data_IF_155629051296
#
_entry.id   IF_155629051296
#
_cell.length_a   1.000
_cell.length_b   1.000
_cell.length_c   1.000
_cell.angle_alpha   90.00
_cell.angle_beta   90.00
_cell.angle_gamma   90.00
#
_symmetry.space_group_name_H-M   'P 1'
#
loop_
_entity.id
_entity.type
_entity.pdbx_description
1 polymer ?
#
# COMPACT_ATOMS: atom_id res chain seq x y z
N UNK A 1 -20.66 -8.22 6.81
CA UNK A 1 -20.72 -8.00 8.28
C UNK A 1 -20.41 -6.24 8.12
N UNK A 2 -20.83 -5.98 9.37
CA UNK A 2 -20.79 -4.21 9.66
C UNK A 2 -19.71 -3.76 10.29
N UNK A 3 -18.24 -3.56 9.19
CA UNK A 3 -17.12 -3.05 9.57
C UNK A 3 -17.60 -1.20 9.70
N UNK A 4 -16.93 -0.86 10.40
CA UNK A 4 -16.95 0.76 10.63
C UNK A 4 -15.65 1.04 11.00
N UNK A 5 -14.46 1.95 10.56
CA UNK A 5 -13.43 2.84 11.63
C UNK A 5 -13.38 3.66 10.32
N UNK A 6 -12.47 4.68 10.87
CA UNK A 6 -11.81 6.02 10.31
C UNK A 6 -10.20 5.63 10.33
N UNK A 7 -9.38 6.10 9.46
CA UNK A 7 -8.01 6.84 9.21
C UNK A 7 -8.31 7.93 9.07
N UNK A 8 -7.07 8.47 10.62
CA UNK A 8 -6.99 10.36 10.33
C UNK A 8 -5.74 10.12 9.71
N UNK A 9 -5.70 11.58 8.93
CA UNK A 9 -4.06 12.19 8.44
C UNK A 9 -2.93 11.98 9.19
N UNK A 10 -2.50 11.69 9.09
CA UNK A 10 -0.82 11.54 10.23
C UNK A 10 -0.91 10.39 10.76
N UNK A 11 -1.88 9.32 10.97
CA UNK A 11 -2.08 8.23 11.42
C UNK A 11 -1.99 6.49 10.58
N UNK A 12 -1.25 5.86 11.17
CA UNK A 12 -1.01 4.86 10.84
C UNK A 12 -2.14 3.58 11.79
N UNK A 13 -3.23 3.34 10.94
CA UNK A 13 -3.98 2.64 11.77
C UNK A 13 -3.84 0.77 10.66
N UNK A 14 -3.51 0.06 11.86
CA UNK A 14 -3.11 -1.64 11.74
C UNK A 14 -4.34 -2.36 11.53
N UNK A 15 -4.51 -2.82 10.93
CA UNK A 15 -5.57 -4.38 10.95
C UNK A 15 -4.33 -5.46 10.67
N UNK A 16 -5.53 -6.08 12.12
CA UNK A 16 -4.69 -7.52 12.11
C UNK A 16 -5.74 -8.16 12.03
N UNK A 17 -5.15 -9.52 12.13
CA UNK A 17 -6.30 -10.95 12.05
C UNK A 17 -5.57 -11.68 11.18
N UNK A 18 -6.30 -12.93 11.55
CA UNK A 18 -5.39 -14.36 11.01
C UNK A 18 -6.10 -14.39 9.19
N UNK A 19 -5.14 -14.47 8.25
CA UNK A 19 -5.47 -14.65 6.85
C UNK A 19 -7.10 -15.08 6.70
N UNK A 20 -7.97 -15.10 5.88
CA UNK A 20 -9.14 -15.78 5.63
C UNK A 20 -10.26 -14.87 6.53
N UNK A 21 -9.82 -13.96 7.21
CA UNK A 21 -10.89 -12.93 8.28
C UNK A 21 -10.94 -11.80 8.13
N UNK A 22 -11.35 -12.11 6.79
CA UNK A 22 -12.02 -10.59 5.83
C UNK A 22 -11.09 -9.46 5.54
N UNK A 23 -10.09 -9.58 5.63
CA UNK A 23 -9.12 -8.63 5.30
C UNK A 23 -8.69 -8.24 3.88
N UNK A 24 -8.53 -9.11 2.59
CA UNK A 24 -8.43 -9.28 1.61
C UNK A 24 -9.77 -8.70 0.81
N UNK A 25 -11.34 -8.71 1.61
CA UNK A 25 -12.73 -8.42 1.23
C UNK A 25 -12.54 -6.81 1.30
N UNK A 26 -11.67 -6.36 2.63
CA UNK A 26 -11.52 -5.31 2.94
C UNK A 26 -11.14 -4.34 1.91
N UNK A 27 -9.50 -5.02 1.91
CA UNK A 27 -8.91 -4.11 0.72
C UNK A 27 -9.57 -3.78 -0.71
N UNK A 28 -10.54 -5.08 -1.29
CA UNK A 28 -10.49 -4.98 -2.31
C UNK A 28 -11.71 -4.22 -2.48
N UNK A 29 -12.61 -3.96 -1.43
CA UNK A 29 -13.60 -2.91 -1.13
C UNK A 29 -13.53 -1.73 -1.29
N UNK A 30 -11.89 -1.10 -0.35
CA UNK A 30 -11.61 0.00 -0.56
C UNK A 30 -11.03 0.57 -1.55
N UNK A 31 -10.21 -0.35 -2.39
CA UNK A 31 -9.65 -0.19 -3.59
C UNK A 31 -10.10 -0.33 -4.74
N UNK A 32 -11.82 -0.43 -4.85
CA UNK A 32 -12.50 -0.60 -5.40
C UNK A 32 -12.62 -1.65 -6.63
N UNK A 33 -11.99 -2.26 -6.24
CA UNK A 33 -11.39 -4.04 -7.24
C UNK A 33 -13.11 -4.94 -6.63
N UNK A 34 -13.65 -4.77 -5.61
CA UNK A 34 -15.07 -5.55 -5.01
C UNK A 34 -15.89 -4.39 -4.70
N UNK A 35 -17.19 -4.48 -5.16
CA UNK A 35 -18.28 -3.41 -4.98
C UNK A 35 -18.59 -3.46 -3.72
N UNK A 36 -19.21 -2.46 -2.68
CA UNK A 36 -19.66 -2.90 -1.72
C UNK A 36 -21.46 -3.20 -1.78
N UNK A 37 -21.68 -3.74 -0.97
CA UNK A 37 -23.10 -4.62 -0.68
C UNK A 37 -24.06 -3.63 0.07
N UNK A 38 -23.58 -3.25 0.78
CA UNK A 38 -23.72 -1.45 2.30
C UNK A 38 -23.23 -0.59 2.27
N UNK A 39 -23.01 0.24 2.63
CA UNK A 39 -21.86 1.02 3.55
C UNK A 39 -21.45 2.34 2.52
N UNK A 40 -20.59 2.90 2.55
CA UNK A 40 -19.46 3.85 1.79
C UNK A 40 -18.23 3.94 2.42
N UNK A 41 -17.59 4.15 1.31
CA UNK A 41 -16.20 4.32 1.77
C UNK A 41 -15.73 5.90 1.32
N UNK A 42 -15.47 6.34 2.27
CA UNK A 42 -15.07 7.85 2.09
C UNK A 42 -13.36 8.29 2.26
N UNK A 43 -13.08 8.91 1.41
CA UNK A 43 -11.39 9.33 1.60
C UNK A 43 -11.42 10.96 0.89
N UNK A 44 -11.38 11.99 2.29
CA UNK A 44 -11.20 12.80 2.42
C UNK A 44 -12.65 13.66 1.99
N UNK A 45 -14.16 13.23 2.82
CA UNK A 45 -15.48 12.99 2.15
C UNK A 45 -15.40 12.73 0.80
N UNK A 46 -15.28 11.90 0.23
CA UNK A 46 -15.25 11.94 -1.51
C UNK A 46 -15.63 10.37 -1.12
N UNK A 47 -17.08 10.30 -2.09
CA UNK A 47 -17.36 8.56 -1.91
C UNK A 47 -16.47 7.95 -3.08
N UNK A 48 -15.79 6.62 -3.10
CA UNK A 48 -15.63 6.19 -4.38
C UNK A 48 -16.67 5.15 -4.67
N UNK A 49 -17.94 5.40 -4.56
CA UNK A 49 -19.13 4.62 -5.20
C UNK A 49 -18.97 4.70 -6.11
N UNK A 50 -19.25 6.18 -6.76
CA UNK A 50 -19.29 6.12 -8.06
C UNK A 50 -17.69 6.51 -9.29
N UNK A 51 -16.59 6.28 -8.54
CA UNK A 51 -15.50 6.37 -9.37
C UNK A 51 -15.00 5.51 -9.88
N UNK A 52 -14.45 5.53 -11.28
CA UNK A 52 -13.30 4.27 -11.27
C UNK A 52 -12.39 3.71 -10.78
N UNK A 53 -11.84 2.49 -10.91
CA UNK A 53 -10.64 1.88 -10.29
C UNK A 53 -9.45 2.97 -10.90
N UNK A 54 -9.51 3.48 -11.48
CA UNK A 54 -8.67 4.75 -12.21
C UNK A 54 -8.40 6.01 -11.46
N UNK A 55 -9.40 6.54 -11.09
CA UNK A 55 -10.00 7.75 -10.54
C UNK A 55 -9.46 7.32 -9.15
N UNK A 56 -9.71 6.27 -8.49
CA UNK A 56 -9.89 5.86 -7.07
C UNK A 56 -7.64 5.52 -6.68
N UNK A 57 -7.20 5.22 -7.49
CA UNK A 57 -5.68 4.66 -7.61
C UNK A 57 -5.14 6.13 -7.88
N UNK A 58 -5.73 7.11 -8.93
CA UNK A 58 -4.89 8.17 -9.35
C UNK A 58 -5.06 9.51 -8.06
N UNK A 59 -6.26 9.38 -7.92
CA UNK A 59 -6.38 10.67 -7.28
C UNK A 59 -6.86 10.46 -5.37
N UNK A 60 -6.76 9.68 -5.29
CA UNK A 60 -7.55 9.21 -3.77
C UNK A 60 -6.60 8.08 -2.75
N UNK A 61 -6.16 7.11 -3.85
CA UNK A 61 -5.08 6.22 -2.59
C UNK A 61 -4.38 5.68 -3.43
N UNK A 62 -3.27 5.48 -2.51
CA UNK A 62 -1.86 4.40 -3.23
C UNK A 62 -2.21 3.03 -2.28
N UNK A 63 -1.50 2.28 -3.10
CA UNK A 63 -1.93 0.46 -2.55
C UNK A 63 -0.76 -0.21 -2.73
N UNK A 64 -0.03 -0.85 -2.08
CA UNK A 64 0.83 -1.74 -1.97
C UNK A 64 0.39 -3.13 -2.02
N UNK A 65 0.05 -3.99 -2.75
CA UNK A 65 -0.54 -5.24 -2.74
C UNK A 65 -0.04 -6.26 -1.86
N UNK A 66 -0.46 -6.94 -1.32
CA UNK A 66 0.20 -8.70 -0.62
C UNK A 66 0.80 -9.38 -1.81
N UNK A 67 -0.10 -10.02 -2.70
CA UNK A 67 0.94 -10.85 -4.20
C UNK A 67 1.04 -9.61 -5.20
N UNK A 68 2.53 -8.90 -4.68
CA UNK A 68 3.22 -8.59 -5.85
C UNK A 68 3.14 -8.51 -7.56
N UNK A 69 3.28 -10.02 -7.46
CA UNK A 69 3.73 -10.70 -8.79
C UNK A 69 2.46 -10.52 -9.37
N UNK A 70 1.26 -11.21 -8.92
CA UNK A 70 0.15 -10.52 -9.78
C UNK A 70 -0.79 -9.24 -9.80
N UNK A 71 -0.64 -8.60 -8.90
CA UNK A 71 -0.89 -7.15 -8.40
C UNK A 71 -0.11 -5.78 -9.14
N UNK A 72 1.31 -6.32 -8.34
CA UNK A 72 2.27 -5.55 -7.75
C UNK A 72 3.15 -4.58 -9.25
N UNK A 73 3.32 -6.07 -9.96
CA UNK A 73 4.46 -5.84 -11.09
C UNK A 73 3.89 -6.88 -12.02
N UNK A 74 4.26 -5.81 -13.28
CA UNK A 74 4.59 -6.87 -14.53
C UNK A 74 6.20 -7.41 -14.92
N UNK A 75 6.04 -8.79 -14.22
CA UNK A 75 7.69 -9.40 -14.37
C UNK A 75 7.99 -8.98 -15.81
N UNK A 76 7.23 -9.27 -16.89
CA UNK A 76 7.75 -9.42 -18.31
C UNK A 76 8.15 -7.89 -19.06
N UNK A 77 8.32 -7.31 -18.06
CA UNK A 77 8.73 -5.42 -18.55
C UNK A 77 10.16 -5.28 -18.13
N UNK A 78 10.37 -4.14 -18.06
CA UNK A 78 11.39 -3.45 -17.56
C UNK A 78 10.85 -2.96 -15.97
N UNK A 79 11.93 -2.06 -15.58
CA UNK A 79 11.55 -1.30 -14.18
C UNK A 79 10.82 0.13 -14.36
N UNK A 80 11.45 0.67 -15.29
CA UNK A 80 10.86 1.50 -15.98
C UNK A 80 9.67 1.54 -16.39
N UNK A 81 8.84 0.75 -17.08
CA UNK A 81 7.27 0.52 -17.63
C UNK A 81 6.90 -0.07 -16.40
N UNK A 82 7.29 -0.55 -15.18
CA UNK A 82 6.45 -0.53 -14.20
C UNK A 82 6.38 0.82 -12.98
N UNK A 83 7.02 1.39 -13.64
CA UNK A 83 7.45 3.03 -12.58
C UNK A 83 6.10 3.67 -13.31
N UNK A 84 6.46 4.05 -14.89
CA UNK A 84 5.37 5.00 -15.52
C UNK A 84 3.82 5.51 -15.86
N UNK A 85 2.92 4.19 -14.89
CA UNK A 85 1.83 4.17 -14.92
C UNK A 85 1.01 5.28 -14.67
N UNK A 86 1.35 5.81 -13.64
CA UNK A 86 0.77 7.46 -13.52
C UNK A 86 1.73 8.47 -14.50
N UNK A 87 2.52 8.33 -15.18
CA UNK A 87 3.23 9.38 -15.86
C UNK A 87 2.58 9.73 -17.38
N UNK A 88 1.84 8.68 -17.62
CA UNK A 88 1.09 8.62 -18.91
C UNK A 88 0.34 10.19 -19.26
N UNK A 89 -0.15 10.56 -18.40
CA UNK A 89 -1.14 11.41 -18.71
C UNK A 89 -0.27 12.92 -18.76
N UNK A 90 1.35 12.83 -18.19
CA UNK A 90 1.60 13.96 -17.82
C UNK A 90 2.63 14.40 -19.17
N UNK A 91 2.06 16.06 -19.31
CA UNK A 91 2.81 16.65 -20.84
C UNK A 91 4.22 16.63 -20.74
N UNK A 92 4.77 16.64 -19.81
CA UNK A 92 6.19 17.04 -19.33
C UNK A 92 6.99 15.26 -20.38
N UNK A 93 6.64 14.10 -20.02
CA UNK A 93 7.15 13.05 -20.65
C UNK A 93 6.29 12.88 -21.56
N UNK A 94 5.60 13.88 -22.27
CA UNK A 94 4.97 12.88 -23.90
C UNK A 94 4.96 13.94 -24.80
N UNK A 95 5.06 13.72 -25.88
CA UNK A 95 4.70 14.31 -27.03
C UNK A 95 3.64 13.74 -28.06
N UNK A 96 2.37 14.66 -27.74
CA UNK A 96 1.00 14.41 -28.21
C UNK A 96 0.82 12.64 -27.82
N UNK A 97 0.97 11.36 -28.77
CA UNK A 97 0.58 10.18 -28.14
C UNK A 97 2.38 9.45 -27.90
N UNK A 98 3.25 10.02 -28.30
CA UNK A 98 4.62 9.15 -27.93
C UNK A 98 5.55 9.81 -26.69
N UNK A 99 5.74 8.66 -25.39
CA UNK A 99 5.93 8.79 -24.56
C UNK A 99 7.40 9.37 -24.91
N UNK A 100 8.23 10.74 -24.12
CA UNK A 100 9.69 10.79 -24.23
C UNK A 100 10.88 9.71 -23.33
N UNK A 101 10.94 8.84 -23.77
CA UNK A 101 11.33 7.44 -23.30
C UNK A 101 13.24 7.87 -22.72
N UNK A 102 13.46 9.08 -23.61
CA UNK A 102 14.84 9.70 -22.36
C UNK A 102 14.19 9.89 -21.33
N UNK A 103 13.65 10.87 -21.24
CA UNK A 103 12.98 11.25 -19.90
C UNK A 103 12.74 10.81 -18.83
N UNK A 104 11.59 9.72 -19.42
CA UNK A 104 11.22 8.35 -18.34
C UNK A 104 12.54 7.66 -18.23
N UNK A 105 13.33 6.89 -18.90
CA UNK A 105 14.27 6.86 -18.43
C UNK A 105 14.78 7.35 -17.22
N UNK A 106 15.73 8.37 -17.33
CA UNK A 106 16.24 9.20 -16.57
C UNK A 106 15.97 9.41 -15.43
N UNK A 107 14.30 9.50 -15.08
CA UNK A 107 13.12 9.82 -14.28
C UNK A 107 13.39 8.00 -13.43
N UNK A 108 12.80 6.84 -14.13
CA UNK A 108 13.54 6.22 -13.67
C UNK A 108 14.52 5.38 -12.82
N UNK A 109 15.54 5.48 -13.65
CA UNK A 109 16.77 5.92 -12.44
C UNK A 109 17.12 6.24 -11.73
N UNK A 110 16.71 7.57 -11.32
CA UNK A 110 16.74 8.32 -10.60
C UNK A 110 15.92 7.89 -9.40
N UNK A 111 14.39 7.25 -9.44
CA UNK A 111 13.62 7.16 -8.58
C UNK A 111 14.43 5.67 -8.36
N UNK A 112 14.70 4.41 -8.57
CA UNK A 112 15.39 3.45 -8.90
C UNK A 112 16.66 3.36 -7.68
N UNK A 113 17.43 4.63 -8.14
CA UNK A 113 18.35 4.89 -6.25
C UNK A 113 17.92 5.50 -5.28
N UNK A 114 16.77 6.62 -5.41
CA UNK A 114 15.94 7.08 -4.42
C UNK A 114 15.33 5.96 -3.45
N UNK A 115 14.77 4.95 -3.86
CA UNK A 115 14.18 3.46 -3.19
C UNK A 115 15.19 2.34 -2.95
N UNK A 116 16.20 2.91 -3.41
CA UNK A 116 17.65 1.83 -3.72
C UNK A 116 17.52 0.58 -4.06
N UNK A 117 16.64 0.07 -4.93
CA UNK A 117 16.51 -0.49 -6.16
C UNK A 117 17.55 -1.06 -6.54
N UNK A 118 18.05 -1.95 -6.19
CA UNK A 118 19.29 -3.07 -7.11
C UNK A 118 19.14 -3.52 -8.06
N UNK A 119 19.71 -2.78 -8.91
CA UNK A 119 19.29 -3.16 -10.06
C UNK A 119 20.65 -2.58 -11.38
N UNK A 120 20.75 -3.25 -12.22
CA UNK A 120 21.91 -2.68 -13.11
C UNK A 120 21.42 -1.55 -13.94
N UNK A 121 20.48 -0.95 -14.16
CA UNK A 121 19.35 -0.18 -14.97
C UNK A 121 18.22 -0.59 -14.64
N UNK A 122 17.10 0.90 -15.31
CA UNK A 122 16.23 0.78 -15.33
C UNK A 122 15.18 0.26 -16.44
N UNK A 123 16.36 -0.17 -17.22
CA UNK A 123 15.70 -0.83 -17.89
C UNK A 123 16.21 -2.71 -17.94
N UNK A 124 16.53 -3.01 -17.26
CA UNK A 124 16.34 -4.66 -16.32
C UNK A 124 14.95 -4.63 -16.35
N UNK A 125 14.75 -6.08 -16.69
CA UNK A 125 13.13 -6.79 -15.84
C UNK A 125 13.05 -6.85 -14.71
N UNK A 126 12.45 -6.51 -14.30
CA UNK A 126 11.64 -6.87 -12.81
C UNK A 126 11.34 -8.11 -12.45
N UNK A 127 10.84 -8.88 -13.43
CA UNK A 127 11.41 -10.55 -12.91
C UNK A 127 12.04 -11.22 -12.69
N UNK A 128 13.54 -10.52 -13.13
CA UNK A 128 15.18 -10.62 -12.64
C UNK A 128 15.43 -9.96 -11.19
N UNK A 129 14.88 -9.32 -10.45
CA UNK A 129 15.24 -8.85 -9.29
C UNK A 129 14.40 -9.76 -8.17
N UNK A 130 15.11 -9.57 -6.94
CA UNK A 130 14.79 -10.23 -5.54
C UNK A 130 13.43 -9.82 -5.08
N UNK A 131 12.57 -10.76 -4.46
CA UNK A 131 11.47 -10.25 -3.84
C UNK A 131 11.43 -9.03 -3.21
N UNK A 132 12.57 -8.56 -2.49
CA UNK A 132 12.43 -7.23 -1.67
C UNK A 132 12.77 -6.19 -2.42
N UNK A 133 14.05 -6.33 -3.79
CA UNK A 133 13.48 -5.14 -5.17
C UNK A 133 12.33 -4.99 -6.21
N UNK A 134 11.65 -6.00 -5.92
CA UNK A 134 10.55 -5.69 -6.59
C UNK A 134 9.22 -4.91 -5.81
N UNK A 135 9.54 -5.44 -4.93
CA UNK A 135 8.83 -4.73 -3.89
C UNK A 135 9.29 -3.12 -3.70
N UNK A 136 10.42 -2.88 -3.48
CA UNK A 136 11.00 -1.66 -3.87
C UNK A 136 10.63 -0.56 -5.14
N UNK A 137 10.53 -1.66 -5.71
CA UNK A 137 9.71 -0.93 -7.57
C UNK A 137 7.98 -0.50 -7.18
N UNK A 138 7.21 -1.32 -6.77
CA UNK A 138 6.12 -1.27 -6.39
C UNK A 138 5.91 -0.16 -4.88
N UNK A 139 7.01 0.19 -4.10
CA UNK A 139 6.65 1.29 -3.21
C UNK A 139 7.18 2.32 -3.89
N UNK A 140 8.31 2.28 -5.22
CA UNK A 140 8.71 3.73 -5.51
C UNK A 140 7.66 4.05 -6.40
N UNK A 141 6.46 2.93 -7.17
CA UNK A 141 5.99 3.48 -8.36
C UNK A 141 4.71 4.25 -7.15
N UNK A 142 4.28 3.35 -5.88
CA UNK A 142 2.90 4.46 -5.06
C UNK A 142 3.27 5.31 -3.93
N UNK A 143 4.32 5.72 -4.00
CA UNK A 143 5.10 6.44 -2.58
C UNK A 143 5.49 7.38 -3.41
N UNK A 144 6.15 7.49 -4.84
CA UNK A 144 7.14 8.40 -4.94
C UNK A 144 6.63 9.55 -5.13
N UNK A 145 6.55 10.89 -4.63
CA UNK A 145 6.09 12.27 -5.51
C UNK A 145 6.29 12.61 -6.64
N UNK A 146 7.71 11.79 -7.39
CA UNK A 146 8.23 11.60 -8.42
C UNK A 146 7.36 11.10 -9.45
N UNK A 147 6.97 9.90 -9.09
CA UNK A 147 5.86 8.85 -9.92
C UNK A 147 4.40 9.26 -9.95
N UNK A 148 4.41 10.03 -8.78
CA UNK A 148 2.75 10.47 -8.73
C UNK A 148 2.66 11.72 -7.86
N UNK A 149 1.44 11.80 -7.96
CA UNK A 149 0.87 13.30 -6.71
C UNK A 149 0.46 12.13 -5.62
N UNK A 150 1.21 11.73 -4.28
CA UNK A 150 0.82 11.59 -3.16
C UNK A 150 -0.43 11.71 -2.68
N UNK A 151 -1.58 10.80 -2.92
CA UNK A 151 -2.81 11.06 -2.40
C UNK A 151 -2.96 10.67 -1.00
N UNK A 152 -3.87 11.35 -0.13
CA UNK A 152 -4.30 11.23 1.04
C UNK A 152 -4.42 10.11 1.75
N UNK A 153 -4.82 8.91 1.46
CA UNK A 153 -4.81 7.39 1.68
C UNK A 153 -3.48 6.51 1.01
N UNK A 154 -3.05 5.77 1.95
CA UNK A 154 -2.16 4.59 1.64
C UNK A 154 -2.56 3.29 2.26
N UNK A 155 -3.10 2.05 1.02
CA UNK A 155 -3.26 1.10 2.11
C UNK A 155 -2.00 -0.11 1.52
N UNK A 156 -1.46 -0.73 2.68
CA UNK A 156 -0.12 -1.32 2.79
C UNK A 156 -0.69 -2.93 3.41
N UNK A 157 -0.60 -3.53 2.47
CA UNK A 157 -1.29 -4.68 2.40
C UNK A 157 -0.31 -5.76 2.42
N UNK A 158 0.48 -6.48 3.44
CA UNK A 158 1.04 -7.36 4.13
C UNK A 158 2.36 -6.77 3.11
N UNK A 159 2.65 -5.53 3.53
CA UNK A 159 3.63 -5.07 2.96
C UNK A 159 5.38 -5.50 2.54
N UNK A 160 5.76 -6.36 4.27
CA UNK A 160 6.94 -6.89 4.63
C UNK A 160 6.87 -8.49 3.96
N UNK A 161 5.79 -9.21 3.49
CA UNK A 161 5.75 -10.26 3.22
C UNK A 161 6.40 -10.89 2.52
N UNK A 162 7.72 -11.76 2.59
CA UNK A 162 8.66 -12.67 1.81
C UNK A 162 9.74 -11.78 1.37
N UNK A 163 9.92 -10.89 2.11
CA UNK A 163 10.97 -10.08 1.71
C UNK A 163 12.10 -10.07 2.61
N UNK A 164 13.04 -9.53 2.27
CA UNK A 164 14.42 -9.19 3.28
C UNK A 164 14.54 -8.22 4.07
N UNK A 165 14.94 -8.42 5.24
CA UNK A 165 14.66 -7.57 6.35
C UNK A 165 15.21 -6.07 5.90
N UNK A 166 16.48 -5.84 5.33
CA UNK A 166 16.67 -4.76 4.84
C UNK A 166 15.34 -3.82 3.66
N UNK A 167 14.90 -4.68 3.01
CA UNK A 167 13.88 -4.27 2.33
C UNK A 167 12.56 -4.02 3.29
N UNK A 168 12.45 -4.37 4.35
CA UNK A 168 11.20 -4.43 5.34
C UNK A 168 11.75 -2.97 6.04
N UNK A 169 12.96 -2.88 6.50
CA UNK A 169 13.21 -1.72 7.16
C UNK A 169 12.73 -0.43 6.18
N UNK A 170 12.94 -0.75 5.06
CA UNK A 170 13.25 0.33 3.88
C UNK A 170 11.57 0.96 3.93
N UNK A 171 10.89 0.03 3.60
CA UNK A 171 9.30 0.15 2.98
C UNK A 171 9.01 0.78 4.76
N UNK A 172 9.29 -0.05 5.88
CA UNK A 172 8.36 0.54 7.30
C UNK A 172 8.41 2.17 7.23
N UNK A 173 10.47 2.78 7.03
CA UNK A 173 10.54 3.77 7.29
C UNK A 173 9.76 4.92 5.91
N UNK A 174 9.41 4.15 5.00
CA UNK A 174 8.73 4.94 3.80
C UNK A 174 7.40 5.46 4.76
N UNK A 175 6.79 4.36 4.69
CA UNK A 175 5.36 4.65 5.30
C UNK A 175 5.22 5.20 6.33
N UNK A 176 6.24 5.57 7.80
CA UNK A 176 6.35 6.43 8.58
C UNK A 176 6.88 7.96 7.91
N UNK A 177 7.62 8.35 6.99
CA UNK A 177 7.99 9.31 6.14
C UNK A 177 6.31 9.76 5.80
N UNK A 178 5.46 8.93 5.15
CA UNK A 178 4.57 9.59 4.49
C UNK A 178 3.56 10.17 5.70
N UNK A 179 3.09 9.08 6.92
CA UNK A 179 2.67 9.29 8.22
C UNK A 179 2.85 10.81 8.58
N UNK A 180 4.02 11.01 8.82
CA UNK A 180 4.43 11.92 9.29
C UNK A 180 4.49 13.19 8.31
N UNK A 181 4.27 13.24 6.91
CA UNK A 181 3.89 14.22 6.05
C UNK A 181 2.04 14.48 5.88
N UNK A 182 1.86 13.70 6.92
CA UNK A 182 0.02 13.50 6.52
C UNK A 182 -0.55 12.74 6.03
N UNK A 183 0.23 11.75 5.50
CA UNK A 183 -0.77 10.67 4.43
C UNK A 183 -1.50 9.41 5.94
N UNK A 184 -2.87 9.41 5.58
CA UNK A 184 -3.87 8.79 6.16
C UNK A 184 -2.94 6.91 5.42
N UNK A 185 -2.28 5.75 6.73
CA UNK A 185 -2.12 4.53 6.20
C UNK A 185 -2.66 3.78 7.10
N UNK A 186 -3.67 2.56 6.02
CA UNK A 186 -4.06 1.84 6.39
C UNK A 186 -3.42 0.60 6.08
N UNK A 187 -2.63 -0.05 7.55
CA UNK A 187 -1.27 -0.96 7.27
C UNK A 187 -2.37 -2.29 8.19
N UNK A 188 -2.54 -3.50 6.87
CA UNK A 188 -2.81 -4.75 6.77
C UNK A 188 -2.09 -5.55 6.97
N UNK A 189 -1.35 -6.10 8.43
CA UNK A 189 -0.57 -7.56 8.67
C UNK A 189 -0.87 -8.35 9.30
N UNK A 190 -0.69 -10.09 8.87
CA UNK A 190 -0.36 -10.76 9.63
C UNK A 190 0.78 -11.25 10.27
N UNK A 191 1.75 -9.69 10.86
CA UNK A 191 2.74 -10.12 11.37
C UNK A 191 2.35 -9.05 12.62
N UNK A 192 2.08 -9.65 13.73
CA UNK A 192 2.01 -8.55 14.55
C UNK A 192 3.31 -7.85 15.31
N UNK A 193 4.69 -7.82 15.06
CA UNK A 193 5.59 -7.24 15.22
C UNK A 193 5.26 -6.13 14.38
N UNK A 194 4.80 -6.59 12.91
CA UNK A 194 4.89 -4.95 11.97
C UNK A 194 3.85 -4.23 12.71
N UNK A 195 2.64 -4.74 13.17
CA UNK A 195 1.58 -3.79 13.37
C UNK A 195 2.26 -3.07 15.00
N UNK A 196 2.45 -3.83 15.79
CA UNK A 196 2.77 -3.23 16.81
C UNK A 196 3.81 -2.02 16.72
N UNK A 197 4.92 -2.42 16.26
CA UNK A 197 5.83 -1.41 15.62
C UNK A 197 5.44 -0.24 14.80
N UNK A 198 4.72 -0.08 13.96
CA UNK A 198 4.26 0.79 12.76
C UNK A 198 2.76 1.79 13.50
N UNK A 199 1.95 1.27 14.18
CA UNK A 199 0.28 1.32 14.09
C UNK A 199 0.46 2.47 15.55
N UNK A 200 -0.01 3.47 15.36
CA UNK A 200 -0.72 4.21 16.07
C UNK A 200 -1.94 3.93 16.75
N UNK A 201 -2.87 3.14 16.01
CA UNK A 201 -3.95 2.64 16.56
C UNK A 201 -4.11 1.32 15.88
N UNK A 202 -4.98 0.43 16.23
CA UNK A 202 -5.36 -1.19 15.56
C UNK A 202 -6.63 -1.21 15.51
N UNK A 203 -7.15 -1.89 14.67
CA UNK A 203 -7.94 -3.00 14.69
C UNK A 203 -7.82 -4.33 14.58
N UNK A 204 -8.62 -4.76 14.93
CA UNK A 204 -8.71 -6.37 14.97
C UNK A 204 -9.37 -7.11 14.16
N UNK A 205 -9.93 -7.81 13.55
CA UNK A 205 -11.15 -8.50 12.31
C UNK A 205 -11.00 -9.87 12.84
N UNK A 206 -12.41 -10.39 13.30
CA UNK A 206 -12.35 -12.32 12.98
C UNK A 206 -13.42 -12.16 12.88
N UNK A 207 -13.95 -13.49 11.88
CA UNK A 207 -14.87 -13.50 10.54
C UNK A 207 -15.88 -12.55 10.36
N UNK A 208 -14.98 -12.30 9.71
CA UNK A 208 -15.39 -10.01 9.05
C UNK A 208 -16.13 -9.77 9.61
N UNK A 209 -15.60 -9.28 11.01
CA UNK A 209 -16.43 -8.13 11.90
C UNK A 209 -15.01 -7.42 12.65
N UNK A 210 -15.33 -6.34 13.35
CA UNK A 210 -13.95 -5.62 14.32
C UNK A 210 -14.25 -6.91 15.64
N UNK A 211 -13.57 -7.42 15.61
CA UNK A 211 -13.65 -8.00 17.20
C UNK A 211 -13.30 -7.20 18.76
N UNK A 212 -11.98 -6.19 18.08
CA UNK A 212 -11.70 -5.35 18.95
C UNK A 212 -10.49 -3.94 18.35
N UNK A 213 -10.69 -2.67 18.95
CA UNK A 213 -10.74 -1.27 18.95
C UNK A 213 -9.59 -1.26 19.59
N UNK A 214 -8.18 -0.58 19.51
CA UNK A 214 -7.29 -0.10 20.38
C UNK A 214 -6.68 1.10 19.89
N UNK A 215 -6.89 2.12 20.29
CA UNK A 215 -6.50 4.01 20.47
C UNK A 215 -5.28 4.38 20.34
N UNK A 216 -4.47 3.19 20.98
CA UNK A 216 -3.48 3.21 21.81
C UNK A 216 -2.77 1.96 21.28
N UNK A 217 -1.50 1.67 20.75
CA UNK A 217 -0.37 0.82 20.54
C UNK A 217 0.35 0.74 21.50
N UNK A 218 0.61 1.78 22.69
CA UNK A 218 2.06 1.50 23.16
C UNK A 218 2.29 0.81 24.77
N UNK A 219 0.74 0.19 24.55
CA UNK A 219 0.79 -0.56 26.00
C UNK A 219 0.34 -2.42 25.54
N UNK A 220 -0.65 -2.31 24.21
CA UNK A 220 -0.61 -3.04 23.47
C UNK A 220 0.37 -4.52 23.60
N UNK A 221 -0.12 -5.95 23.74
CA UNK A 221 0.95 -7.25 23.07
C UNK A 221 0.05 -7.69 22.61
N UNK A 222 1.09 -8.74 22.03
CA UNK A 222 0.52 -9.76 20.74
C UNK A 222 -0.04 -10.66 21.42
N UNK A 223 0.37 -10.80 22.95
CA UNK A 223 -0.67 -12.28 23.50
C UNK A 223 -2.05 -11.33 23.37
N UNK A 224 -2.01 -10.26 23.72
CA UNK A 224 -3.54 -9.59 23.73
C UNK A 224 -4.16 -9.53 22.36
N UNK A 225 -3.67 -9.08 21.13
CA UNK A 225 -3.87 -8.80 20.19
C UNK A 225 -4.38 -10.10 19.56
N UNK A 226 -3.49 -11.34 19.81
CA UNK A 226 -4.16 -12.77 19.36
C UNK A 226 -5.10 -13.44 20.27
N UNK A 227 -5.07 -12.72 21.52
CA UNK A 227 -6.53 -13.37 21.44
C UNK A 227 -7.76 -12.85 21.18
N UNK A 228 -7.61 -11.48 20.56
CA UNK A 228 -8.89 -10.97 19.63
C UNK A 228 -8.90 -11.72 18.19
N UNK A 229 -7.64 -11.92 17.65
CA UNK A 229 -7.83 -12.56 16.52
C UNK A 229 -8.20 -13.99 16.52
N UNK A 230 -8.40 -14.50 17.69
CA UNK A 230 -8.63 -16.10 17.20
C UNK A 230 -9.93 -15.83 17.96
N UNK A 231 -10.80 -14.90 18.26
CA UNK A 231 -12.35 -14.77 18.90
C UNK A 231 -12.15 -15.50 19.83
N UNK A 232 -11.21 -15.24 21.19
CA UNK A 232 -11.57 -15.48 22.33
C UNK A 232 -11.90 -14.17 23.50
N UNK A 233 -11.81 -13.38 22.81
CA UNK A 233 -12.20 -11.61 23.13
C UNK A 233 -13.01 -11.26 21.75
N UNK A 234 -13.50 -10.57 22.43
CA UNK A 234 -14.67 -9.67 21.45
C UNK A 234 -15.27 -8.46 22.11
#
# INVERSE_FOLDING_TARGET
NHVNFTVRKGEILGVAGVEGNGQAELVSMITGMMPLDQGDVTIEDISIKEKTIRQIRTELLSYIPQDRLTYGVVSGTDIRNNLIPFLTERKEYRNGILMKTKALKKLADEVAKDYSVKCDSSEQYVGMLSGGNMQKVVAARELSDRTRKIPPLIVADQPSRGIDIGATTFIHRKLLELRDAGCGVLLISADLNEILELSDSVIVLYDGEISGYFPDTRKLTERELGQYMLGVKR
#
